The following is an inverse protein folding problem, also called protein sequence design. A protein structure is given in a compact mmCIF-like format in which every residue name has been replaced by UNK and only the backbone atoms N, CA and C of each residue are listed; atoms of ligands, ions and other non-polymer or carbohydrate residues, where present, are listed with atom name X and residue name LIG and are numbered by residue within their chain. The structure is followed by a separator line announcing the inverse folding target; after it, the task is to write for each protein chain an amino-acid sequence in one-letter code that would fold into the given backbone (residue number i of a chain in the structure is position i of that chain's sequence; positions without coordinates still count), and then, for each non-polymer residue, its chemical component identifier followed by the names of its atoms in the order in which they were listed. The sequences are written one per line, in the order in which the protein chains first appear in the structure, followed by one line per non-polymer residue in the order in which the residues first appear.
data_IF_969221781651
#
_entry.id   IF_969221781651
#
_cell.length_a   1.000
_cell.length_b   1.000
_cell.length_c   1.000
_cell.angle_alpha   90.00
_cell.angle_beta   90.00
_cell.angle_gamma   90.00
#
_symmetry.space_group_name_H-M   'P 1'
#
loop_
_entity.id
_entity.type
_entity.pdbx_description
1 polymer ?
#
# COMPACT_ATOMS: atom_id res chain seq x y z
N UNK A 1 -9.07 -3.53 91.11
CA UNK A 1 -8.96 -4.53 89.73
C UNK A 1 -9.71 -3.67 88.52
N UNK A 2 -8.49 -3.32 88.02
CA UNK A 2 -8.91 -2.42 86.84
C UNK A 2 -8.45 -3.22 85.77
N UNK A 3 -9.54 -3.44 84.21
CA UNK A 3 -9.09 -3.82 83.25
C UNK A 3 -8.87 -2.91 82.29
N UNK A 4 -7.49 -2.72 81.67
CA UNK A 4 -7.19 -2.16 80.77
C UNK A 4 -7.63 -2.58 79.17
N UNK A 5 -8.10 -2.53 78.74
CA UNK A 5 -9.01 -2.46 77.03
C UNK A 5 -7.63 -2.06 76.57
N UNK A 6 -7.03 -3.63 75.85
CA UNK A 6 -6.38 -2.86 74.29
C UNK A 6 -6.89 -2.41 73.18
N UNK A 7 -6.83 -1.21 72.72
CA UNK A 7 -7.86 -0.91 71.29
C UNK A 7 -6.54 -1.39 70.16
N UNK A 8 -6.52 -2.26 69.69
CA UNK A 8 -5.45 -2.69 68.34
C UNK A 8 -5.93 -1.77 66.91
N UNK A 9 -5.60 -0.75 67.00
CA UNK A 9 -5.53 -0.12 65.54
C UNK A 9 -4.96 -1.06 64.45
N UNK A 10 -5.76 -1.37 63.60
CA UNK A 10 -5.38 -2.22 62.42
C UNK A 10 -5.45 -0.81 61.46
N UNK A 11 -3.94 -0.60 61.32
CA UNK A 11 -4.09 0.86 60.02
C UNK A 11 -4.06 -0.45 58.16
N UNK A 12 -5.18 -0.17 57.81
CA UNK A 12 -5.72 -0.66 57.00
C UNK A 12 -4.79 0.46 56.06
N UNK A 13 -3.49 -0.24 55.44
CA UNK A 13 -3.07 0.45 54.32
C UNK A 13 -3.08 0.37 52.84
N UNK A 14 -3.99 0.69 52.23
CA UNK A 14 -5.09 1.71 51.27
C UNK A 14 -3.80 1.18 50.04
N UNK A 15 -2.68 0.36 49.82
CA UNK A 15 -2.13 0.74 48.31
C UNK A 15 -2.81 0.79 47.15
N UNK A 16 -2.83 1.94 46.82
CA UNK A 16 -3.07 2.81 45.65
C UNK A 16 -2.32 2.68 44.93
N UNK A 17 -2.37 1.22 43.78
CA UNK A 17 -1.47 1.17 42.84
C UNK A 17 -1.69 1.95 41.62
N UNK A 18 -1.31 3.22 40.96
CA UNK A 18 -0.77 4.30 40.91
C UNK A 18 -0.45 3.55 39.16
N UNK A 19 -1.27 2.84 38.64
CA UNK A 19 -0.62 2.24 37.34
C UNK A 19 -0.30 3.97 36.35
N UNK A 20 0.47 3.95 36.11
CA UNK A 20 1.33 5.10 35.50
C UNK A 20 1.33 4.55 34.55
N UNK A 21 0.07 4.35 33.46
CA UNK A 21 0.03 4.26 32.10
C UNK A 21 0.73 5.30 31.35
N UNK A 22 2.06 4.80 31.39
CA UNK A 22 3.05 5.35 30.40
C UNK A 22 2.08 6.09 29.13
N UNK A 23 2.02 7.03 28.58
CA UNK A 23 1.33 7.49 27.78
C UNK A 23 2.55 7.05 26.55
N UNK A 24 2.23 6.30 25.25
CA UNK A 24 3.10 5.90 24.36
C UNK A 24 3.45 7.37 23.70
N UNK A 25 4.73 7.08 23.15
CA UNK A 25 5.03 8.20 22.18
C UNK A 25 5.14 8.30 20.38
N UNK A 26 5.23 9.18 20.17
CA UNK A 26 4.66 8.66 18.41
C UNK A 26 5.87 7.70 18.16
N UNK A 27 7.27 8.03 18.49
CA UNK A 27 8.26 7.27 17.52
C UNK A 27 7.63 5.54 18.35
N UNK A 28 7.10 5.12 19.52
CA UNK A 28 7.17 4.00 19.59
C UNK A 28 5.33 3.52 18.94
N UNK A 29 4.29 4.61 18.62
CA UNK A 29 3.27 4.12 17.90
C UNK A 29 3.41 3.94 16.64
N UNK A 30 4.21 4.56 16.18
CA UNK A 30 5.14 4.26 14.69
C UNK A 30 5.69 3.09 14.39
N UNK A 31 6.85 2.42 15.01
CA UNK A 31 7.26 1.67 15.33
C UNK A 31 6.06 0.75 15.45
N UNK A 32 4.98 0.35 16.70
CA UNK A 32 4.02 -0.92 16.92
C UNK A 32 3.99 -1.04 15.68
N UNK A 33 3.39 0.11 15.03
CA UNK A 33 1.92 0.00 13.53
C UNK A 33 3.15 -0.27 12.57
N UNK A 34 4.25 -0.06 12.78
CA UNK A 34 5.06 -0.76 11.39
C UNK A 34 5.36 -2.09 11.72
N UNK A 35 5.73 -2.82 12.80
CA UNK A 35 5.37 -3.73 13.45
C UNK A 35 4.44 -4.61 12.55
N UNK A 36 2.71 -4.16 13.07
CA UNK A 36 2.10 -4.64 12.79
C UNK A 36 1.76 -4.76 10.76
N UNK A 37 2.09 -3.87 10.09
CA UNK A 37 2.22 -4.13 9.01
C UNK A 37 2.60 -5.19 8.61
N UNK A 38 4.13 -5.17 8.89
CA UNK A 38 5.29 -6.38 8.42
C UNK A 38 4.33 -7.46 9.12
N UNK A 39 3.37 -7.82 10.16
CA UNK A 39 2.94 -9.00 10.62
C UNK A 39 1.18 -9.38 9.61
N UNK A 40 0.73 -8.46 8.90
CA UNK A 40 -0.30 -8.61 8.07
C UNK A 40 -1.16 -8.19 9.23
N UNK A 41 -1.37 -7.21 10.22
CA UNK A 41 -2.04 -7.37 10.88
C UNK A 41 -3.19 -6.01 10.71
N UNK A 42 -3.68 -5.38 9.59
CA UNK A 42 -3.86 -4.81 9.06
C UNK A 42 -4.84 -3.54 10.11
N UNK A 43 -5.97 -4.24 10.70
CA UNK A 43 -6.63 -3.45 11.47
C UNK A 43 -5.82 -2.66 12.77
N UNK A 44 -4.83 -3.50 13.50
CA UNK A 44 -4.50 -3.01 14.40
C UNK A 44 -3.20 -1.95 14.06
N UNK A 45 -2.48 -2.23 12.83
CA UNK A 45 -1.90 -1.06 12.15
C UNK A 45 -2.43 0.41 12.06
N UNK A 46 -3.57 0.15 11.63
CA UNK A 46 -4.56 1.26 11.32
C UNK A 46 -5.23 2.04 12.79
N UNK A 47 -5.45 1.13 13.57
CA UNK A 47 -5.49 1.21 15.16
C UNK A 47 -4.78 2.16 15.42
N UNK A 48 -2.99 1.73 15.84
CA UNK A 48 -2.37 2.08 16.46
C UNK A 48 -1.65 3.66 15.78
N UNK A 49 -1.56 3.47 14.32
CA UNK A 49 -1.50 4.82 13.42
C UNK A 49 -2.46 6.16 13.86
N UNK A 50 -3.38 5.62 14.29
CA UNK A 50 -4.74 6.70 14.27
C UNK A 50 -5.09 7.15 15.92
N UNK A 51 -3.94 6.14 17.03
CA UNK A 51 -3.73 6.52 17.92
C UNK A 51 -2.67 8.00 18.12
N UNK A 52 -2.06 7.56 17.00
CA UNK A 52 -0.61 8.33 16.84
C UNK A 52 -1.12 9.58 16.28
N UNK A 53 -2.29 9.65 15.39
CA UNK A 53 -2.52 11.12 14.66
C UNK A 53 -3.16 12.09 15.89
N UNK A 54 -4.06 11.23 16.89
CA UNK A 54 -4.54 11.98 18.31
C UNK A 54 -3.24 12.41 18.78
N UNK A 55 -2.30 12.28 19.29
CA UNK A 55 -1.14 12.80 20.09
C UNK A 55 -0.49 13.22 19.14
N UNK A 56 -0.27 13.62 17.58
CA UNK A 56 0.70 14.09 16.85
C UNK A 56 -0.17 14.41 15.64
N UNK A 57 -1.33 15.33 15.44
CA UNK A 57 -2.21 15.80 14.29
C UNK A 57 -0.83 16.82 13.66
N UNK A 58 -1.72 16.87 12.48
CA UNK A 58 -0.63 17.34 11.54
C UNK A 58 0.78 16.61 10.91
N UNK A 59 1.12 15.65 11.44
CA UNK A 59 1.95 15.19 11.10
C UNK A 59 2.14 13.89 10.01
N UNK A 60 2.83 14.62 8.63
CA UNK A 60 2.59 13.95 7.37
C UNK A 60 3.29 12.54 7.69
N UNK A 61 4.40 11.78 8.35
CA UNK A 61 4.52 10.78 8.75
C UNK A 61 3.73 9.57 9.16
N UNK A 62 2.85 10.23 10.20
CA UNK A 62 1.56 9.57 10.70
C UNK A 62 0.66 9.28 9.84
N UNK A 63 0.29 10.67 8.85
CA UNK A 63 -1.11 10.50 7.61
C UNK A 63 -0.67 9.34 6.46
N UNK A 64 0.63 9.37 5.94
CA UNK A 64 0.90 8.59 4.93
C UNK A 64 0.71 7.03 5.49
N UNK A 65 0.86 6.81 6.73
CA UNK A 65 1.31 5.70 7.23
C UNK A 65 -0.29 4.78 7.61
N UNK A 66 -1.65 5.72 7.64
CA UNK A 66 -2.54 5.67 7.60
C UNK A 66 -3.44 5.64 6.45
N UNK A 67 -2.98 6.00 5.73
CA UNK A 67 -3.15 6.17 4.23
C UNK A 67 -3.02 4.45 3.65
N UNK A 68 -1.73 4.39 4.19
CA UNK A 68 -1.23 2.61 3.77
C UNK A 68 -2.03 1.72 4.28
N UNK A 69 -2.35 1.93 5.54
CA UNK A 69 -3.19 0.78 6.68
C UNK A 69 -4.89 1.00 5.84
N UNK A 70 -5.31 2.03 5.59
CA UNK A 70 -6.63 1.94 4.79
C UNK A 70 -6.66 1.15 3.44
N UNK A 71 -5.75 1.57 2.90
CA UNK A 71 -5.37 0.56 1.50
C UNK A 71 -4.94 -0.71 1.75
N UNK A 72 -3.91 -1.24 2.61
CA UNK A 72 -4.01 -2.76 2.94
C UNK A 72 -5.33 -3.31 3.83
N UNK A 73 -6.17 -2.86 4.33
CA UNK A 73 -7.47 -3.05 5.10
C UNK A 73 -8.25 -2.86 3.40
N UNK A 74 -8.74 -1.94 3.28
CA UNK A 74 -9.94 -2.28 1.96
C UNK A 74 -9.07 -3.08 1.16
N UNK A 75 -8.07 -3.89 0.83
CA UNK A 75 -7.65 -4.84 -0.28
C UNK A 75 -8.18 -5.81 0.44
N UNK A 76 -8.28 -6.50 1.62
CA UNK A 76 -8.93 -7.50 2.24
C UNK A 76 -10.25 -7.63 2.54
N UNK A 77 -11.31 -6.26 2.30
CA UNK A 77 -12.68 -6.55 2.24
C UNK A 77 -13.32 -7.46 0.97
N UNK A 78 -14.26 -7.73 1.74
CA UNK A 78 -15.23 -8.71 0.35
C UNK A 78 -15.82 -7.75 -0.83
N UNK A 79 -15.81 -8.06 -2.08
CA UNK A 79 -16.09 -7.00 -3.08
C UNK A 79 -17.32 -8.06 -4.06
N UNK A 80 -17.96 -8.44 -3.54
CA UNK A 80 -19.11 -9.45 -4.19
C UNK A 80 -20.00 -8.93 -4.89
N UNK A 81 -20.77 -7.65 -3.67
CA UNK A 81 -22.12 -7.20 -4.09
C UNK A 81 -21.52 -5.87 -4.01
N UNK A 82 -22.42 -4.87 -5.09
CA UNK A 82 -22.35 -3.84 -5.09
C UNK A 82 -22.39 -2.79 -4.11
N UNK A 83 -23.16 -2.95 -2.73
CA UNK A 83 -22.69 -2.71 -1.49
C UNK A 83 -21.59 -2.60 -0.54
N UNK A 84 -20.87 -3.77 -0.79
CA UNK A 84 -19.40 -4.39 -0.66
C UNK A 84 -18.38 -3.62 -1.43
N UNK A 85 -18.49 -3.53 -2.57
CA UNK A 85 -17.97 -2.63 -3.52
C UNK A 85 -18.10 -0.56 -3.25
N UNK A 86 -19.13 -0.67 -2.64
CA UNK A 86 -19.09 0.88 -2.15
C UNK A 86 -18.60 1.10 -0.84
N UNK A 87 -18.65 0.11 0.22
CA UNK A 87 -17.86 0.26 1.42
C UNK A 87 -16.56 0.04 0.94
N UNK A 88 -15.79 -0.54 0.52
CA UNK A 88 -14.45 -0.81 0.02
C UNK A 88 -13.87 0.38 -0.54
N UNK A 89 -15.02 1.07 -1.57
CA UNK A 89 -14.48 2.29 -2.20
C UNK A 89 -14.28 3.67 -1.50
N UNK A 90 -15.12 3.66 -0.12
CA UNK A 90 -15.71 4.47 1.55
C UNK A 90 -13.87 4.47 1.67
N UNK A 91 -13.66 3.13 2.10
CA UNK A 91 -11.87 2.90 2.94
C UNK A 91 -10.75 3.68 1.93
N UNK A 92 -10.76 2.99 0.47
CA UNK A 92 -10.21 3.89 -0.30
C UNK A 92 -9.98 5.52 -0.91
N UNK A 93 -11.23 6.27 -0.38
CA UNK A 93 -11.34 7.81 0.04
C UNK A 93 -11.13 8.01 1.05
N UNK A 94 -10.75 7.03 2.26
CA UNK A 94 -10.51 7.96 3.47
C UNK A 94 -8.68 7.55 3.39
N UNK A 95 -8.39 6.63 2.18
CA UNK A 95 -6.88 6.31 2.21
C UNK A 95 -6.47 7.73 1.75
N UNK A 96 -7.31 8.28 0.56
CA UNK A 96 -6.36 9.36 -0.33
C UNK A 96 -6.58 10.64 0.46
N UNK A 97 -7.89 10.83 1.54
CA UNK A 97 -8.15 11.73 2.27
C UNK A 97 -6.39 12.06 3.32
N UNK A 98 -6.02 11.07 3.68
CA UNK A 98 -4.68 10.86 4.60
C UNK A 98 -3.63 10.96 3.19
N UNK A 99 -3.65 10.40 2.14
CA UNK A 99 -2.42 10.93 1.28
C UNK A 99 -2.56 12.49 1.07
N UNK A 100 -3.28 13.01 0.77
CA UNK A 100 -3.77 14.35 0.25
C UNK A 100 -3.20 15.36 1.51
N UNK A 101 -3.65 15.00 2.90
CA UNK A 101 -2.88 15.93 4.31
C UNK A 101 -1.21 15.70 4.15
N UNK A 102 -1.20 13.91 3.79
CA UNK A 102 0.90 14.09 3.87
C UNK A 102 1.46 14.95 3.24
N UNK A 103 0.83 14.81 1.33
CA UNK A 103 1.27 15.26 0.28
C UNK A 103 1.60 17.18 0.70
N UNK A 104 0.73 17.72 1.14
CA UNK A 104 0.09 19.22 1.80
C UNK A 104 1.19 19.61 2.84
N UNK A 105 1.36 18.63 3.61
CA UNK A 105 2.65 19.07 4.70
C UNK A 105 3.79 18.95 4.11
N UNK A 106 3.87 18.02 3.41
CA UNK A 106 5.39 17.42 2.86
C UNK A 106 5.44 17.01 1.22
N UNK A 107 5.60 17.97 0.95
CA UNK A 107 5.13 17.88 -0.86
C UNK A 107 6.96 17.49 -1.47
N UNK A 108 8.34 17.38 -0.72
CA UNK A 108 9.42 17.17 -1.14
C UNK A 108 9.80 15.46 -0.41
N UNK A 109 8.99 14.78 -0.10
CA UNK A 109 8.89 13.27 -0.34
C UNK A 109 8.05 12.53 -0.94
N UNK A 110 8.80 11.52 -1.83
CA UNK A 110 8.30 10.33 -2.79
C UNK A 110 7.63 9.83 -2.04
N UNK A 111 7.42 9.39 -0.82
CA UNK A 111 6.45 8.39 0.01
C UNK A 111 5.03 9.18 -0.24
N UNK A 112 4.66 10.46 -0.15
CA UNK A 112 3.27 11.03 -0.02
C UNK A 112 2.79 10.78 -1.30
N UNK A 113 3.36 10.75 -2.41
CA UNK A 113 3.26 10.80 -3.32
C UNK A 113 2.63 9.52 -4.13
N UNK A 114 3.04 8.46 -3.47
CA UNK A 114 3.38 6.94 -4.45
C UNK A 114 2.30 6.49 -3.34
N UNK A 115 1.85 7.31 -1.97
CA UNK A 115 0.01 7.02 -1.34
C UNK A 115 -0.34 7.40 -1.77
N UNK A 116 -0.69 8.64 -2.02
CA UNK A 116 -1.65 8.90 -3.29
C UNK A 116 -2.15 8.21 -4.22
N UNK A 117 -0.76 8.31 -4.98
CA UNK A 117 -0.96 7.48 -6.65
C UNK A 117 -1.62 5.96 -6.29
N UNK A 118 -0.99 5.22 -5.32
CA UNK A 118 -1.58 4.31 -4.60
C UNK A 118 -3.32 4.32 -4.47
N UNK A 119 -3.36 5.41 -3.56
CA UNK A 119 -5.14 5.60 -3.16
C UNK A 119 -6.15 5.80 -4.32
N UNK A 120 -5.78 6.88 -4.97
CA UNK A 120 -6.01 7.06 -6.62
C UNK A 120 -6.28 5.70 -7.29
N UNK A 121 -5.24 5.13 -7.82
CA UNK A 121 -5.15 3.93 -8.31
C UNK A 121 -6.38 2.78 -8.06
N UNK A 122 -6.34 2.14 -6.96
CA UNK A 122 -7.70 2.11 -5.74
C UNK A 122 -8.89 2.48 -6.28
N UNK A 123 -9.33 3.90 -5.99
CA UNK A 123 -10.45 4.48 -6.30
C UNK A 123 -10.84 4.01 -7.79
N UNK A 124 -9.75 4.19 -8.63
CA UNK A 124 -10.23 4.36 -10.20
C UNK A 124 -10.38 2.92 -10.58
N UNK A 125 -10.24 2.17 -9.54
CA UNK A 125 -11.02 0.20 -9.82
C UNK A 125 -12.47 0.66 -10.37
N UNK A 126 -13.48 1.60 -9.22
CA UNK A 126 -14.59 1.40 -8.87
C UNK A 126 -15.13 2.55 -9.92
N UNK A 127 -14.33 3.74 -10.52
CA UNK A 127 -15.35 4.24 -11.57
C UNK A 127 -15.44 3.64 -13.07
N UNK A 128 -16.29 4.38 -13.67
CA UNK A 128 -16.24 3.96 -14.83
C UNK A 128 -15.33 4.52 -15.73
N UNK A 129 -14.94 3.93 -17.05
CA UNK A 129 -13.82 4.05 -18.06
C UNK A 129 -13.79 5.71 -18.37
N UNK A 130 -14.51 6.67 -18.18
CA UNK A 130 -14.91 8.27 -18.28
C UNK A 130 -14.64 9.24 -17.39
N UNK A 131 -14.92 8.58 -16.06
CA UNK A 131 -14.23 8.88 -14.96
C UNK A 131 -13.19 8.45 -13.99
N UNK A 132 -12.65 7.82 -14.23
CA UNK A 132 -11.39 6.96 -14.39
C UNK A 132 -10.27 8.03 -15.16
N UNK A 133 -10.51 9.06 -15.87
CA UNK A 133 -9.12 9.43 -16.77
C UNK A 133 -9.06 10.54 -16.14
N UNK A 134 -9.51 11.22 -15.35
CA UNK A 134 -8.61 12.56 -14.28
C UNK A 134 -8.03 11.40 -13.24
N UNK A 135 -8.59 10.64 -12.57
CA UNK A 135 -7.83 9.54 -11.63
C UNK A 135 -6.56 8.91 -11.73
N UNK A 136 -6.25 8.56 -13.30
CA UNK A 136 -5.57 7.74 -13.98
C UNK A 136 -4.03 8.64 -13.83
N UNK A 137 -4.42 10.01 -14.58
CA UNK A 137 -3.78 10.82 -15.22
C UNK A 137 -2.77 11.71 -13.47
N UNK A 138 -3.73 11.63 -12.69
CA UNK A 138 -3.06 12.29 -11.08
C UNK A 138 -2.16 11.00 -10.60
N UNK A 139 -2.64 9.91 -11.18
CA UNK A 139 -1.73 8.68 -10.74
C UNK A 139 -0.24 8.69 -11.47
N UNK A 140 -0.24 9.00 -12.86
CA UNK A 140 1.10 9.16 -13.33
C UNK A 140 1.72 10.47 -12.70
N UNK A 141 1.18 11.37 -12.43
CA UNK A 141 1.66 12.32 -11.97
C UNK A 141 2.01 12.47 -10.90
N UNK A 142 1.67 11.51 -10.10
CA UNK A 142 2.43 11.26 -8.48
C UNK A 142 3.17 10.32 -8.56
N UNK A 143 3.48 9.29 -9.50
CA UNK A 143 4.75 8.47 -9.90
C UNK A 143 6.01 9.12 -10.39
N UNK A 144 5.38 9.58 -11.06
CA UNK A 144 6.47 10.76 -11.96
C UNK A 144 7.00 11.51 -11.00
N UNK A 145 6.59 12.08 -10.24
CA UNK A 145 6.72 13.65 -9.19
C UNK A 145 7.63 12.69 -7.97
N UNK A 146 7.24 11.85 -7.72
CA UNK A 146 8.40 10.41 -6.84
C UNK A 146 9.43 9.85 -7.24
N UNK A 147 9.37 9.36 -8.51
CA UNK A 147 10.32 9.33 -9.37
C UNK A 147 11.63 10.49 -9.36
N UNK A 148 10.89 11.47 -9.83
CA UNK A 148 12.14 12.99 -9.53
C UNK A 148 12.61 13.49 -8.44
N UNK A 149 11.60 13.23 -7.34
CA UNK A 149 12.32 13.37 -6.30
C UNK A 149 13.54 12.46 -5.29
N UNK A 150 13.58 11.07 -6.21
CA UNK A 150 14.58 10.23 -6.10
C UNK A 150 14.55 9.77 -4.55
N UNK A 151 13.94 10.34 -3.40
CA UNK A 151 14.09 9.75 -2.13
C UNK A 151 13.23 8.77 -1.29
N UNK A 152 13.17 8.48 -0.27
CA UNK A 152 12.51 7.33 0.31
C UNK A 152 13.62 5.84 0.32
N UNK A 153 14.14 5.93 -0.30
CA UNK A 153 15.19 5.03 -0.81
C UNK A 153 15.06 3.86 -1.92
N UNK A 154 15.34 2.23 -1.27
CA UNK A 154 15.14 1.44 -2.84
C UNK A 154 13.78 1.06 -2.73
N UNK A 155 12.90 0.89 -1.85
CA UNK A 155 11.69 0.80 -1.31
C UNK A 155 10.70 1.37 -1.95
N UNK A 156 11.00 2.21 -1.45
CA UNK A 156 10.14 3.99 -2.18
C UNK A 156 10.04 3.67 -3.90
N UNK A 157 11.34 4.14 -3.96
CA UNK A 157 12.05 4.20 -5.54
C UNK A 157 11.19 3.08 -6.86
N UNK A 158 11.45 1.77 -6.00
CA UNK A 158 10.28 0.76 -6.50
C UNK A 158 9.11 0.68 -6.58
N UNK A 159 8.81 0.77 -5.84
CA UNK A 159 7.17 1.27 -5.60
C UNK A 159 6.81 2.54 -6.71
N UNK A 160 7.09 2.96 -6.93
CA UNK A 160 7.21 4.48 -7.85
C UNK A 160 6.87 3.82 -9.48
N UNK A 161 7.98 2.83 -9.44
CA UNK A 161 7.97 2.99 -10.80
C UNK A 161 7.32 1.61 -11.15
N UNK A 162 7.42 0.53 -10.12
CA UNK A 162 6.05 -0.48 -9.73
C UNK A 162 4.73 0.48 -10.50
N UNK A 163 3.97 1.06 -9.79
CA UNK A 163 2.55 1.74 -9.80
C UNK A 163 3.01 2.28 -10.90
N UNK A 164 3.56 3.08 -11.95
CA UNK A 164 3.82 3.72 -12.80
C UNK A 164 3.37 2.94 -14.43
N UNK A 165 4.66 1.67 -13.99
CA UNK A 165 4.32 0.46 -15.10
C UNK A 165 3.06 -0.14 -14.83
N UNK A 166 2.62 -0.47 -14.23
CA UNK A 166 1.46 -1.04 -14.18
C UNK A 166 0.16 -0.38 -14.93
N UNK A 167 0.55 1.25 -14.18
CA UNK A 167 -0.16 1.96 -15.45
C UNK A 167 -0.43 2.36 -16.54
N UNK A 168 0.66 2.29 -16.98
CA UNK A 168 0.89 2.16 -18.01
C UNK A 168 0.01 0.59 -18.91
N UNK A 169 0.50 -0.29 -18.70
CA UNK A 169 -0.41 -1.70 -18.93
C UNK A 169 -1.45 -1.43 -18.65
N UNK A 170 -2.44 -0.77 -17.67
CA UNK A 170 -3.56 -0.96 -17.27
C UNK A 170 -4.67 0.29 -18.07
N UNK A 171 -3.37 1.44 -18.96
CA UNK A 171 -4.35 2.14 -20.13
C UNK A 171 -3.97 1.30 -21.53
N UNK A 172 -3.02 0.65 -21.40
CA UNK A 172 -2.91 -0.49 -22.83
C UNK A 172 -4.10 -1.36 -23.12
N UNK A 173 -4.66 -2.08 -21.74
CA UNK A 173 -5.89 -2.73 -22.23
C UNK A 173 -6.76 -2.09 -22.96
N UNK A 174 -6.84 -0.79 -23.23
CA UNK A 174 -7.64 -0.45 -24.57
C UNK A 174 -7.34 -0.06 -25.65
N UNK A 175 -7.85 -0.38 -26.60
CA UNK A 175 -7.15 -0.33 -27.87
C UNK A 175 -6.89 1.66 -28.30
N UNK A 176 -5.76 1.82 -28.92
CA UNK A 176 -5.13 3.13 -28.67
C UNK A 176 -6.25 4.13 -29.40
N UNK A 177 -7.15 3.50 -30.30
CA UNK A 177 -7.55 4.69 -30.64
C UNK A 177 -9.38 5.07 -30.12
N UNK A 178 -9.13 3.61 -28.87
CA UNK A 178 -10.70 4.38 -28.22
C UNK A 178 -9.51 5.45 -27.15
N UNK A 179 -8.48 5.25 -26.68
CA UNK A 179 -7.46 5.84 -25.69
C UNK A 179 -7.11 6.99 -25.88
N UNK A 180 -7.11 7.57 -27.16
CA UNK A 180 -6.16 8.74 -27.82
C UNK A 180 -6.97 9.66 -27.58
N UNK A 181 -8.39 9.75 -27.74
CA UNK A 181 -9.24 11.29 -27.87
C UNK A 181 -9.24 11.31 -26.27
N UNK A 182 -9.15 10.58 -25.22
CA UNK A 182 -9.11 10.59 -23.44
C UNK A 182 -8.29 11.04 -23.68
N UNK A 183 -7.34 11.18 -23.93
CA UNK A 183 -5.36 11.62 -23.58
C UNK A 183 -4.79 10.71 -22.78
N UNK A 184 -5.27 9.77 -23.32
CA UNK A 184 -4.56 8.53 -22.83
C UNK A 184 -3.42 7.47 -23.12
N UNK A 185 -3.39 8.25 -24.55
CA UNK A 185 -2.28 7.85 -25.56
C UNK A 185 -0.93 7.60 -25.21
N UNK A 186 -0.23 8.03 -24.09
CA UNK A 186 0.63 7.67 -23.43
C UNK A 186 0.89 6.70 -22.57
N UNK A 187 0.05 5.83 -22.80
CA UNK A 187 0.28 4.32 -22.26
C UNK A 187 0.80 3.52 -23.66
N UNK A 188 1.92 2.84 -22.93
CA UNK A 188 3.09 2.40 -24.00
C UNK A 188 3.39 0.80 -22.98
N UNK A 189 3.73 -0.29 -23.34
CA UNK A 189 4.12 -1.53 -23.05
C UNK A 189 5.55 -1.63 -22.99
N UNK A 190 6.36 -1.17 -23.98
CA UNK A 190 7.89 -1.26 -23.65
C UNK A 190 8.16 -0.34 -22.33
N UNK A 191 7.33 0.47 -22.71
CA UNK A 191 7.76 1.88 -21.17
C UNK A 191 7.30 1.25 -19.65
N UNK A 192 6.28 0.10 -19.37
CA UNK A 192 5.59 -0.34 -18.67
C UNK A 192 6.77 -1.33 -18.35
N UNK A 193 7.48 -2.37 -19.37
CA UNK A 193 8.47 -3.55 -18.71
C UNK A 193 9.28 -2.61 -18.36
N UNK A 194 10.10 -1.32 -19.37
CA UNK A 194 10.95 -0.28 -19.02
C UNK A 194 11.48 -0.13 -17.14
N UNK A 195 10.23 0.25 -16.66
CA UNK A 195 9.47 1.00 -15.47
C UNK A 195 9.57 -0.42 -14.57
N UNK A 196 8.64 -1.95 -14.90
CA UNK A 196 8.91 -2.65 -14.03
C UNK A 196 10.53 -3.70 -14.13
N UNK A 197 11.26 -3.32 -14.70
CA UNK A 197 12.73 -4.07 -14.68
C UNK A 197 13.04 -3.11 -13.82
N UNK A 198 13.39 -1.93 -13.56
CA UNK A 198 13.80 -1.03 -12.95
C UNK A 198 13.17 -1.04 -11.17
N UNK A 199 12.07 -1.60 -11.16
CA UNK A 199 11.67 -1.84 -9.89
C UNK A 199 11.55 -3.13 -9.18
N UNK A 200 11.98 -4.16 -9.92
CA UNK A 200 12.87 -5.57 -9.95
C UNK A 200 14.17 -5.32 -9.05
N UNK A 201 15.02 -4.15 -10.13
CA UNK A 201 16.31 -4.57 -10.00
C UNK A 201 16.70 -3.74 -8.48
N UNK A 202 15.58 -2.61 -7.99
CA UNK A 202 15.60 -1.72 -7.04
C UNK A 202 14.92 -2.99 -5.82
N UNK A 203 14.11 -3.72 -6.03
CA UNK A 203 13.25 -4.89 -4.64
C UNK A 203 13.54 -6.25 -5.53
N UNK A 204 14.00 -7.21 -6.15
CA UNK A 204 14.60 -7.92 -6.53
C UNK A 204 13.67 -9.40 -6.46
N UNK A 205 13.58 -9.46 -5.00
CA UNK A 205 12.53 -10.60 -4.65
C UNK A 205 11.34 -9.99 -4.39
N UNK A 206 10.42 -9.04 -4.78
CA UNK A 206 9.28 -8.75 -4.36
C UNK A 206 8.41 -9.63 -5.70
N UNK A 207 7.57 -10.41 -5.25
CA UNK A 207 6.50 -11.05 -6.04
C UNK A 207 5.98 -10.41 -6.78
N UNK A 208 5.09 -9.54 -6.32
CA UNK A 208 3.93 -8.59 -6.98
C UNK A 208 5.01 -8.10 -8.04
N UNK A 209 6.42 -7.21 -7.93
CA UNK A 209 7.29 -6.66 -8.96
C UNK A 209 7.35 -7.65 -10.11
N UNK A 210 7.68 -9.00 -9.83
CA UNK A 210 7.94 -10.05 -10.81
C UNK A 210 6.96 -10.16 -11.34
N UNK A 211 5.72 -10.59 -10.87
CA UNK A 211 4.44 -11.24 -11.62
C UNK A 211 4.04 -10.02 -12.43
N UNK A 212 3.92 -8.97 -12.15
CA UNK A 212 4.04 -7.74 -13.08
C UNK A 212 4.76 -7.54 -14.41
N UNK A 213 6.16 -7.44 -14.15
CA UNK A 213 6.92 -7.64 -15.06
C UNK A 213 6.84 -8.96 -16.34
N UNK A 214 6.41 -10.04 -15.49
CA UNK A 214 6.11 -10.94 -16.91
C UNK A 214 4.69 -10.97 -17.34
N UNK A 215 4.28 -10.08 -16.96
CA UNK A 215 2.50 -9.72 -17.77
C UNK A 215 2.94 -8.60 -18.46
N UNK A 216 4.27 -7.77 -18.32
CA UNK A 216 4.25 -6.85 -19.27
C UNK A 216 5.47 -7.47 -20.66
N UNK A 217 5.87 -8.55 -19.81
CA UNK A 217 6.59 -8.98 -20.92
C UNK A 217 5.96 -10.02 -22.06
N UNK A 218 4.94 -10.51 -21.14
CA UNK A 218 4.05 -10.88 -21.79
C UNK A 218 3.18 -10.29 -23.61
N UNK A 219 2.85 -9.39 -22.79
CA UNK A 219 1.91 -8.14 -23.55
C UNK A 219 2.93 -7.55 -25.06
N UNK A 220 4.43 -7.85 -24.42
CA UNK A 220 5.42 -7.56 -26.06
C UNK A 220 5.74 -8.94 -26.74
N UNK A 221 5.15 -10.20 -26.31
CA UNK A 221 5.01 -11.26 -26.85
C UNK A 221 6.87 -11.89 -26.48
N UNK A 222 7.40 -11.15 -25.40
CA UNK A 222 8.70 -11.80 -24.90
C UNK A 222 8.70 -13.08 -23.72
N UNK A 223 7.83 -14.06 -24.59
CA UNK A 223 7.77 -15.25 -23.79
C UNK A 223 8.74 -15.89 -22.95
N UNK A 224 9.95 -16.11 -23.15
CA UNK A 224 11.15 -16.39 -23.08
C UNK A 224 11.36 -16.08 -21.31
N UNK A 225 11.48 -14.16 -21.57
CA UNK A 225 11.44 -13.44 -20.15
C UNK A 225 10.40 -13.53 -19.22
N UNK A 226 9.17 -13.95 -20.10
CA UNK A 226 7.87 -13.58 -18.83
C UNK A 226 8.39 -15.32 -18.12
N UNK A 227 8.38 -16.20 -19.13
CA UNK A 227 8.75 -17.83 -17.98
C UNK A 227 9.54 -18.33 -17.56
N UNK A 228 10.98 -16.59 -17.49
CA UNK A 228 11.73 -16.79 -16.66
C UNK A 228 11.82 -15.70 -15.64
N UNK A 229 11.08 -14.81 -15.77
CA UNK A 229 10.66 -13.95 -14.26
C UNK A 229 9.25 -14.58 -13.32
N UNK A 230 8.32 -15.92 -14.38
CA UNK A 230 8.07 -16.60 -13.41
C UNK A 230 8.45 -17.52 -12.27
N UNK A 231 9.43 -18.34 -12.83
CA UNK A 231 10.33 -19.10 -11.66
C UNK A 231 11.10 -18.06 -11.06
N UNK A 232 11.25 -16.94 -11.02
CA UNK A 232 11.84 -16.27 -9.96
C UNK A 232 10.47 -15.65 -9.01
N UNK A 233 9.21 -15.97 -9.43
CA UNK A 233 8.24 -15.28 -8.26
C UNK A 233 8.09 -16.93 -7.35
N UNK A 234 8.04 -18.08 -8.35
CA UNK A 234 8.05 -19.15 -7.18
C UNK A 234 9.02 -19.05 -6.30
N UNK A 235 10.06 -18.68 -6.35
CA UNK A 235 11.36 -18.76 -5.79
C UNK A 235 11.35 -17.47 -4.85
N UNK A 236 10.86 -16.71 -5.18
CA UNK A 236 10.98 -15.47 -4.25
C UNK A 236 10.16 -15.46 -2.53
N UNK A 237 10.36 -15.11 -1.50
CA UNK A 237 10.26 -15.28 -0.32
C UNK A 237 9.12 -14.78 -0.23
N UNK A 238 8.23 -15.41 0.95
CA UNK A 238 6.92 -14.14 1.32
C UNK A 238 6.92 -12.79 1.58
N UNK A 239 6.98 -11.83 1.70
CA UNK A 239 7.19 -10.61 2.17
C UNK A 239 5.61 -9.80 1.88
N UNK A 240 4.91 -10.42 1.42
CA UNK A 240 3.75 -9.30 1.17
C UNK A 240 2.12 -10.29 1.73
N UNK A 241 1.37 -9.77 2.10
CA UNK A 241 -0.33 -11.13 2.42
C UNK A 241 -1.07 -11.63 1.75
N UNK A 242 -0.53 -10.94 0.13
CA UNK A 242 -0.62 -11.16 -0.97
C UNK A 242 -0.07 -12.24 -2.06
N UNK A 243 0.81 -12.22 -1.43
CA UNK A 243 2.01 -12.98 -2.18
C UNK A 243 2.28 -14.84 -2.73
N UNK A 244 0.84 -15.31 -1.97
CA UNK A 244 -0.11 -16.29 -2.21
C UNK A 244 -0.73 -16.56 -3.41
N UNK A 245 -1.72 -15.33 -3.64
CA UNK A 245 -2.58 -15.40 -4.54
C UNK A 245 -1.59 -15.05 -5.91
N UNK A 246 -0.64 -14.20 -5.52
CA UNK A 246 0.38 -13.41 -6.71
C UNK A 246 1.21 -15.09 -7.17
N UNK A 247 1.10 -16.14 -6.39
CA UNK A 247 2.15 -17.20 -6.84
C UNK A 247 1.12 -18.20 -7.44
N UNK A 248 -0.21 -18.23 -7.26
CA UNK A 248 -1.30 -18.93 -7.58
C UNK A 248 -1.45 -18.98 -9.16
N UNK A 249 -1.59 -17.09 -9.33
CA UNK A 249 -1.85 -16.53 -10.70
C UNK A 249 -0.70 -16.71 -11.43
N UNK A 250 0.85 -16.52 -10.87
CA UNK A 250 1.83 -16.39 -11.47
C UNK A 250 1.91 -18.07 -12.04
N UNK A 251 1.30 -19.06 -11.73
CA UNK A 251 1.78 -20.77 -11.83
C UNK A 251 0.36 -20.56 -13.23
N UNK A 252 -0.36 -20.15 -13.23
CA UNK A 252 -2.09 -20.92 -14.03
C UNK A 252 -0.82 -19.53 -15.70
N UNK A 253 -0.58 -18.19 -15.06
CA UNK A 253 -0.02 -17.46 -16.55
C UNK A 253 1.54 -18.39 -17.23
N UNK A 254 1.97 -19.17 -16.34
CA UNK A 254 3.06 -19.93 -16.34
C UNK A 254 2.95 -20.90 -17.49
N UNK A 255 1.74 -21.69 -16.99
CA UNK A 255 0.91 -22.84 -17.62
C UNK A 255 0.40 -22.70 -18.84
N UNK A 256 -0.26 -21.35 -19.16
CA UNK A 256 -0.96 -20.44 -20.48
C UNK A 256 0.05 -20.23 -21.46
N UNK A 257 1.05 -19.73 -21.13
CA UNK A 257 2.32 -19.51 -22.20
C UNK A 257 3.63 -20.37 -22.56
N UNK A 258 3.29 -21.91 -21.70
CA UNK A 258 4.68 -22.76 -21.61
C UNK A 258 5.09 -22.61 -23.20
N UNK A 259 3.91 -23.02 -23.66
CA UNK A 259 4.20 -23.61 -25.35
C UNK A 259 4.30 -22.45 -26.14
N UNK A 260 4.37 -21.29 -25.83
CA UNK A 260 4.84 -19.82 -26.86
C UNK A 260 6.66 -19.96 -26.92
#
# INVERSE_FOLDING_TARGET
MKKILQLSSILLLVIFGISTSFAQTLDELLKQGDQFVAEFQNQKALDTYLQADKIAPNNWEVYWRVSRAYVDLGEKMPDKTDTQKDEQEKVYKKALEYADKSVKLEPNQSITYIRRAIANGRIALFEGVFSAIGTVKDVKSDCEKAIQLGNGGNYVQALAHYVLGRTHLKVCEKAYLVRLPLGLGWGDTEEAVRLLEIAVKLKPNFRMFLFELAKAYVEEDEYDKAKETLKKVEKAPVQDEDDDAVLAEAKKLYEEIKNE
#
